data_IF_940056290099
#
_entry.id   IF_940056290099
#
_cell.length_a   1.000
_cell.length_b   1.000
_cell.length_c   1.000
_cell.angle_alpha   90.00
_cell.angle_beta   90.00
_cell.angle_gamma   90.00
#
_symmetry.space_group_name_H-M   'P 1'
#
loop_
_entity.id
_entity.type
_entity.pdbx_description
1 polymer ?
#
# COMPACT_ATOMS: atom_id res chain seq x y z
N UNK A 1 -14.34 3.81 18.91
CA UNK A 1 -13.35 3.10 18.19
C UNK A 1 -12.84 3.65 17.27
N UNK A 2 -12.35 4.96 17.15
CA UNK A 2 -11.34 5.67 15.38
C UNK A 2 -10.53 5.28 14.77
N UNK A 3 -10.67 4.83 13.47
CA UNK A 3 -9.76 3.65 12.68
C UNK A 3 -8.98 4.84 12.49
N UNK A 4 -7.19 4.81 12.67
CA UNK A 4 -6.26 5.46 12.03
C UNK A 4 -5.37 4.51 11.45
N UNK A 5 -5.23 4.75 9.98
CA UNK A 5 -4.33 4.00 9.66
C UNK A 5 -2.91 5.44 9.98
N UNK A 6 -2.26 4.92 10.74
CA UNK A 6 -0.88 5.79 10.76
C UNK A 6 0.10 5.70 10.12
N UNK A 7 0.48 6.65 9.20
CA UNK A 7 1.38 6.85 8.44
C UNK A 7 2.43 6.45 9.48
N UNK A 8 3.73 5.42 9.13
CA UNK A 8 4.54 5.08 9.45
C UNK A 8 5.31 6.11 10.50
N UNK A 9 5.64 5.81 11.91
CA UNK A 9 6.00 6.89 12.93
C UNK A 9 7.22 7.74 12.91
N UNK A 10 7.03 8.69 11.89
CA UNK A 10 8.08 9.69 12.10
C UNK A 10 7.50 11.47 11.90
N UNK A 11 6.18 11.08 11.67
CA UNK A 11 5.17 12.54 11.95
C UNK A 11 5.02 12.46 13.21
N UNK A 12 5.12 12.71 14.34
CA UNK A 12 4.92 13.49 15.78
C UNK A 12 6.39 13.69 15.85
N UNK A 13 6.60 15.06 16.08
CA UNK A 13 7.66 15.98 16.57
C UNK A 13 7.42 15.75 18.07
N UNK A 14 8.18 15.57 19.04
CA UNK A 14 8.63 15.58 20.48
C UNK A 14 7.69 17.17 21.19
N UNK A 15 6.86 16.76 22.17
CA UNK A 15 6.37 17.39 23.90
C UNK A 15 7.02 16.45 24.65
N UNK A 16 7.76 17.49 25.48
CA UNK A 16 8.09 16.63 26.84
C UNK A 16 6.38 17.26 27.72
N UNK A 17 7.10 16.78 28.83
CA UNK A 17 5.87 16.37 29.64
C UNK A 17 5.05 16.88 30.26
N UNK A 18 3.30 16.45 30.76
CA UNK A 18 2.08 17.44 31.76
C UNK A 18 2.04 15.55 32.90
N UNK A 19 2.81 16.26 33.88
CA UNK A 19 1.77 15.18 34.75
C UNK A 19 0.35 14.99 35.01
N UNK A 20 -0.22 13.78 35.36
CA UNK A 20 -1.22 13.66 35.52
C UNK A 20 -1.79 12.06 36.27
N UNK A 21 -1.52 11.86 37.31
CA UNK A 21 -1.74 10.61 38.23
C UNK A 21 -3.12 9.96 37.81
N UNK A 22 -3.22 8.58 37.80
CA UNK A 22 -4.06 7.41 37.83
C UNK A 22 -3.29 6.66 38.31
N UNK A 23 -3.74 5.83 39.58
CA UNK A 23 -3.37 4.76 40.17
C UNK A 23 -4.46 3.31 39.97
N UNK A 24 -4.32 2.10 39.57
CA UNK A 24 -4.80 0.96 40.37
C UNK A 24 -4.04 0.01 39.71
N UNK A 25 -3.22 -0.54 41.27
CA UNK A 25 -3.68 -1.86 41.63
C UNK A 25 -3.65 -3.11 40.67
N UNK A 26 -3.39 -4.27 40.79
CA UNK A 26 -2.93 -4.86 41.95
C UNK A 26 -1.80 -6.47 41.44
N UNK A 27 -0.45 -6.29 41.90
CA UNK A 27 -0.06 -7.75 42.46
C UNK A 27 0.54 -8.53 41.46
N UNK A 28 0.71 -9.65 41.06
CA UNK A 28 2.22 -10.85 41.73
C UNK A 28 3.39 -10.21 42.22
N UNK A 29 3.54 -10.86 43.28
CA UNK A 29 5.03 -10.45 43.73
C UNK A 29 5.66 -12.01 43.76
N UNK A 30 7.57 -12.54 44.13
CA UNK A 30 8.04 -12.77 43.34
C UNK A 30 8.45 -14.58 44.47
N UNK A 31 9.28 -15.23 43.95
CA UNK A 31 10.24 -15.70 44.66
C UNK A 31 11.09 -16.76 43.93
N UNK A 32 11.90 -17.37 43.82
CA UNK A 32 13.37 -16.99 44.51
C UNK A 32 14.60 -17.50 43.98
N UNK A 33 16.26 -17.14 43.97
CA UNK A 33 16.70 -18.00 43.39
C UNK A 33 17.18 -19.06 44.43
N UNK A 34 18.79 -19.73 44.49
CA UNK A 34 20.43 -19.06 43.85
C UNK A 34 20.96 -20.50 43.26
N UNK A 35 22.22 -20.03 42.90
CA UNK A 35 23.49 -20.70 42.55
C UNK A 35 24.42 -21.33 41.71
N UNK A 36 25.49 -20.95 40.99
CA UNK A 36 26.46 -21.12 41.51
C UNK A 36 27.73 -20.42 40.50
N UNK A 37 28.71 -19.95 41.60
CA UNK A 37 30.46 -19.80 40.93
C UNK A 37 31.30 -20.65 40.89
N UNK A 38 31.98 -20.41 39.34
CA UNK A 38 33.23 -20.94 39.87
C UNK A 38 33.88 -21.47 38.95
N UNK A 39 35.34 -20.86 38.15
CA UNK A 39 36.69 -21.30 37.94
C UNK A 39 36.86 -20.78 36.47
N UNK A 40 37.85 -20.18 36.36
CA UNK A 40 38.76 -19.69 35.06
C UNK A 40 39.74 -21.28 34.87
N UNK A 41 39.45 -21.56 33.46
CA UNK A 41 41.42 -22.07 32.85
C UNK A 41 41.51 -21.90 31.44
N UNK A 42 42.52 -21.16 31.17
CA UNK A 42 43.29 -20.93 29.78
C UNK A 42 43.92 -22.22 29.20
N UNK A 43 43.56 -22.17 28.05
CA UNK A 43 44.32 -22.71 27.19
C UNK A 43 44.80 -22.33 25.74
N UNK A 44 46.01 -21.90 25.33
CA UNK A 44 47.04 -21.59 24.54
C UNK A 44 46.44 -23.05 23.52
N UNK A 45 46.19 -22.64 21.92
CA UNK A 45 47.43 -22.48 21.03
C UNK A 45 47.96 -23.82 20.62
N UNK A 46 47.98 -23.68 19.60
CA UNK A 46 48.77 -24.55 18.62
C UNK A 46 47.69 -24.98 17.19
N UNK A 47 48.25 -24.22 16.19
CA UNK A 47 47.50 -24.57 14.13
C UNK A 47 48.48 -24.24 13.38
N UNK A 48 49.73 -25.32 13.38
CA UNK A 48 50.66 -25.31 12.30
C UNK A 48 50.29 -25.49 10.78
N UNK A 49 50.62 -24.75 9.85
CA UNK A 49 51.27 -25.61 8.96
C UNK A 49 50.00 -26.00 7.57
N UNK A 50 49.60 -25.56 6.67
CA UNK A 50 49.95 -25.63 5.53
C UNK A 50 50.20 -24.55 4.33
N UNK A 51 51.66 -24.27 4.15
CA UNK A 51 52.12 -23.59 2.70
C UNK A 51 52.12 -24.70 1.67
N UNK A 52 51.40 -24.21 0.59
CA UNK A 52 51.22 -24.94 -0.63
C UNK A 52 51.50 -23.62 -1.88
N UNK A 53 52.55 -24.04 -2.87
CA UNK A 53 53.08 -22.92 -3.38
C UNK A 53 51.96 -22.15 -4.35
N UNK A 54 52.31 -21.06 -5.26
CA UNK A 54 51.43 -20.42 -6.08
C UNK A 54 52.89 -20.16 -6.82
N UNK A 55 52.79 -20.92 -7.84
CA UNK A 55 54.05 -20.67 -9.19
C UNK A 55 53.35 -18.95 -10.03
N UNK A 56 54.31 -18.60 -10.07
CA UNK A 56 54.16 -17.08 -11.16
C UNK A 56 54.18 -17.53 -12.17
N UNK A 57 53.18 -17.40 -13.06
CA UNK A 57 53.31 -17.04 -14.48
C UNK A 57 53.53 -15.97 -15.14
N UNK A 58 54.68 -16.12 -15.94
CA UNK A 58 55.14 -14.99 -16.71
C UNK A 58 54.76 -14.00 -17.13
N UNK A 59 54.36 -12.86 -17.49
CA UNK A 59 53.54 -12.06 -18.64
C UNK A 59 54.47 -12.40 -20.07
N UNK A 60 53.81 -12.39 -20.59
CA UNK A 60 54.04 -12.99 -22.17
C UNK A 60 53.81 -11.60 -22.97
N UNK A 61 54.99 -10.68 -23.76
CA UNK A 61 54.73 -9.67 -24.19
C UNK A 61 53.51 -9.54 -25.60
N UNK A 62 53.12 -8.67 -25.52
CA UNK A 62 52.06 -8.62 -27.01
C UNK A 62 52.90 -8.10 -28.13
N UNK A 63 53.10 -9.09 -29.07
CA UNK A 63 53.37 -8.67 -30.33
C UNK A 63 52.60 -7.29 -31.09
N UNK A 64 53.24 -6.45 -32.11
CA UNK A 64 52.12 -5.53 -32.83
C UNK A 64 51.83 -6.11 -34.32
N UNK A 65 50.33 -6.39 -33.63
CA UNK A 65 49.99 -7.37 -35.27
C UNK A 65 48.30 -7.84 -34.71
N UNK A 66 47.41 -6.99 -34.49
CA UNK A 66 46.36 -7.52 -34.29
C UNK A 66 45.41 -6.47 -34.66
N UNK A 67 45.41 -5.26 -35.00
CA UNK A 67 44.27 -4.39 -35.31
C UNK A 67 43.71 -4.28 -36.43
N UNK A 68 42.47 -5.07 -36.09
CA UNK A 68 41.54 -4.91 -36.80
C UNK A 68 39.85 -5.85 -36.37
N UNK A 69 38.97 -5.30 -36.60
CA UNK A 69 37.95 -6.41 -36.32
C UNK A 69 37.31 -6.54 -34.78
N UNK A 70 37.68 -5.53 -34.46
CA UNK A 70 36.29 -5.24 -33.50
C UNK A 70 34.65 -5.23 -33.96
N UNK A 71 34.20 -7.08 -34.60
CA UNK A 71 33.38 -6.46 -34.51
C UNK A 71 32.24 -5.31 -34.18
N UNK A 72 31.65 -4.70 -35.34
CA UNK A 72 30.27 -3.92 -35.05
C UNK A 72 29.39 -4.70 -34.36
N UNK A 73 29.46 -4.97 -33.07
CA UNK A 73 28.27 -5.18 -32.28
C UNK A 73 27.25 -4.25 -32.63
N UNK A 74 26.38 -4.64 -33.74
CA UNK A 74 25.15 -3.95 -33.03
C UNK A 74 24.66 -4.24 -31.76
N UNK A 75 24.48 -2.91 -31.42
CA UNK A 75 23.77 -2.65 -29.73
C UNK A 75 22.62 -2.34 -29.85
N UNK A 76 21.77 -3.60 -30.37
CA UNK A 76 20.92 -3.59 -30.21
C UNK A 76 19.67 -3.67 -29.11
N UNK A 77 18.78 -2.36 -29.52
CA UNK A 77 17.77 -1.85 -28.26
C UNK A 77 17.54 -2.86 -27.45
N UNK A 78 17.83 -2.32 -25.78
CA UNK A 78 17.66 -3.23 -25.05
C UNK A 78 15.93 -3.52 -25.09
N UNK A 79 15.84 -5.15 -24.42
CA UNK A 79 14.45 -5.20 -24.80
C UNK A 79 13.92 -4.36 -23.82
N UNK A 80 12.54 -3.76 -24.44
CA UNK A 80 11.63 -3.17 -24.08
C UNK A 80 10.23 -3.73 -23.98
N UNK A 81 9.64 -4.43 -22.68
CA UNK A 81 8.15 -4.90 -23.16
C UNK A 81 7.06 -4.03 -23.29
N UNK A 82 7.37 -2.55 -23.25
CA UNK A 82 6.32 -1.71 -23.60
C UNK A 82 6.52 -1.26 -25.16
N UNK A 83 7.31 -1.41 -25.53
CA UNK A 83 7.65 -1.42 -27.16
C UNK A 83 6.70 -1.45 -28.18
N UNK A 84 6.13 -2.97 -27.43
CA UNK A 84 4.73 -3.13 -28.08
C UNK A 84 3.43 -2.84 -28.30
N UNK A 85 3.35 -1.86 -27.07
CA UNK A 85 1.96 -1.32 -27.63
C UNK A 85 1.45 -0.76 -28.51
N UNK A 86 2.45 -0.49 -29.57
CA UNK A 86 1.77 0.42 -30.89
C UNK A 86 0.88 -0.84 -31.96
N UNK A 87 1.45 -2.21 -31.49
CA UNK A 87 1.10 -3.10 -32.21
C UNK A 87 0.04 -4.39 -31.92
N UNK A 88 0.13 -3.73 -30.74
CA UNK A 88 -1.43 -4.45 -29.99
C UNK A 88 -2.92 -4.34 -30.79
N UNK A 89 -3.26 -5.58 -30.81
CA UNK A 89 -4.60 -6.06 -31.55
C UNK A 89 -5.58 -5.35 -31.23
N UNK A 90 -5.64 -5.01 -29.97
CA UNK A 90 -6.70 -4.34 -28.85
C UNK A 90 -5.69 -3.07 -28.80
N UNK A 91 -7.48 -2.49 -28.16
CA UNK A 91 -6.45 -1.01 -27.12
C UNK A 91 -5.93 -1.58 -25.67
N UNK A 92 -4.64 -0.89 -25.28
CA UNK A 92 -4.37 -1.67 -24.06
C UNK A 92 -5.18 -1.64 -23.02
N UNK A 93 -4.59 -2.38 -21.83
CA UNK A 93 -5.64 -1.98 -20.56
C UNK A 93 -5.21 -0.69 -19.94
N UNK A 94 -6.29 0.37 -19.73
CA UNK A 94 -6.16 1.81 -19.61
C UNK A 94 -6.42 1.27 -17.69
N UNK A 95 -5.15 2.09 -17.03
CA UNK A 95 -4.86 2.40 -15.03
C UNK A 95 -4.72 3.80 -15.15
N UNK A 96 -5.76 3.46 -14.01
CA UNK A 96 -6.02 4.91 -13.64
C UNK A 96 -5.19 5.09 -11.93
N UNK A 97 -4.02 5.70 -11.82
CA UNK A 97 -3.84 5.59 -10.11
C UNK A 97 -3.94 7.14 -9.49
N UNK A 98 -5.14 6.88 -8.65
CA UNK A 98 -5.30 7.95 -7.83
C UNK A 98 -5.03 8.57 -6.39
N UNK A 99 -3.35 9.36 -6.83
CA UNK A 99 -3.38 9.56 -5.01
C UNK A 99 -3.85 10.29 -4.49
N UNK A 100 -3.46 10.44 -3.25
CA UNK A 100 -4.45 11.30 -1.90
C UNK A 100 -3.99 10.99 -0.45
N UNK A 101 -4.06 12.04 0.18
CA UNK A 101 -3.72 12.01 2.01
C UNK A 101 -4.75 10.95 2.36
N UNK A 102 -4.55 9.66 3.25
CA UNK A 102 -5.69 9.04 4.04
C UNK A 102 -6.32 10.07 4.58
N UNK A 103 -7.88 10.09 4.08
CA UNK A 103 -9.18 10.67 4.93
C UNK A 103 -9.05 10.94 6.29
N UNK A 104 -8.85 9.60 6.90
CA UNK A 104 -8.62 9.76 8.49
C UNK A 104 -8.05 10.70 8.88
N UNK A 105 -7.13 11.25 8.45
CA UNK A 105 -6.26 13.02 8.48
C UNK A 105 -6.66 14.08 8.54
N UNK A 106 -7.95 14.04 7.58
CA UNK A 106 -8.58 15.39 7.40
C UNK A 106 -8.82 16.15 8.63
N UNK A 107 -9.32 17.45 8.34
CA UNK A 107 -9.93 17.86 9.23
C UNK A 107 -11.10 17.53 9.92
N UNK A 108 -11.69 17.52 11.06
CA UNK A 108 -12.63 17.58 12.37
C UNK A 108 -14.20 17.81 11.34
N UNK A 109 -13.91 18.79 10.12
CA UNK A 109 -15.39 19.29 9.38
C UNK A 109 -15.55 18.55 8.75
N UNK A 110 -14.25 17.92 7.57
CA UNK A 110 -14.12 17.27 6.45
C UNK A 110 -15.96 16.64 6.43
N UNK A 111 -16.43 16.85 5.37
CA UNK A 111 -17.44 15.77 4.93
C UNK A 111 -17.38 14.74 3.96
N UNK A 112 -17.54 13.25 3.93
CA UNK A 112 -17.85 12.65 2.61
C UNK A 112 -17.88 13.27 1.02
N UNK A 113 -19.55 13.96 1.61
CA UNK A 113 -20.05 14.57 0.44
C UNK A 113 -18.91 15.52 -0.25
N UNK A 114 -18.41 16.12 0.54
CA UNK A 114 -17.49 17.00 -0.70
C UNK A 114 -16.76 16.60 -1.33
N UNK A 115 -16.37 14.97 -1.77
CA UNK A 115 -15.81 14.28 -2.77
C UNK A 115 -16.32 13.94 -3.51
N UNK A 116 -18.00 14.13 -3.81
CA UNK A 116 -18.70 14.17 -5.04
C UNK A 116 -18.28 14.42 -6.14
N UNK A 117 -17.48 15.99 -6.45
CA UNK A 117 -17.16 15.92 -7.62
C UNK A 117 -16.28 14.90 -8.40
N UNK A 118 -15.17 14.57 -7.35
CA UNK A 118 -13.86 13.36 -7.62
C UNK A 118 -14.89 12.14 -7.94
N UNK A 119 -15.66 11.93 -7.33
CA UNK A 119 -16.69 10.42 -7.15
C UNK A 119 -17.43 10.49 -8.44
N UNK A 120 -17.56 11.53 -9.18
CA UNK A 120 -18.98 11.93 -10.32
C UNK A 120 -18.00 11.09 -11.54
N UNK A 121 -16.49 11.89 -11.38
CA UNK A 121 -15.36 11.67 -12.28
C UNK A 121 -14.98 10.07 -12.81
N UNK A 122 -14.84 10.28 -11.02
CA UNK A 122 -14.41 7.75 -10.97
C UNK A 122 -15.43 7.23 -11.68
N UNK A 123 -16.78 7.50 -11.65
CA UNK A 123 -18.46 6.97 -11.62
C UNK A 123 -18.06 6.91 -13.50
N UNK A 124 -17.96 8.15 -13.85
CA UNK A 124 -17.83 8.70 -15.57
C UNK A 124 -16.66 7.82 -16.13
N UNK A 125 -15.33 7.32 -15.34
CA UNK A 125 -14.67 6.66 -15.97
C UNK A 125 -14.93 5.18 -16.21
N UNK A 126 -16.21 5.00 -15.33
CA UNK A 126 -16.02 3.56 -15.46
C UNK A 126 -15.49 2.28 -15.27
N UNK A 127 -14.57 1.96 -14.29
CA UNK A 127 -13.47 0.97 -13.77
C UNK A 127 -14.49 0.17 -13.95
N UNK A 128 -13.57 -1.19 -14.58
CA UNK A 128 -13.89 -3.12 -14.26
C UNK A 128 -13.20 -3.33 -13.12
N UNK A 129 -12.54 -2.91 -12.87
CA UNK A 129 -11.75 -3.47 -11.60
C UNK A 129 -11.27 -2.04 -10.82
N UNK A 130 -11.29 -2.24 -9.67
CA UNK A 130 -11.09 -1.23 -8.33
C UNK A 130 -9.83 -1.89 -7.73
N UNK A 131 -8.68 -1.27 -7.25
CA UNK A 131 -7.46 -1.40 -6.42
C UNK A 131 -7.83 -0.41 -5.15
N UNK A 132 -7.22 -1.10 -4.39
CA UNK A 132 -6.52 0.10 -3.19
C UNK A 132 -5.20 -0.63 -2.79
N UNK A 133 -5.08 0.54 -1.39
CA UNK A 133 -4.15 0.32 -0.34
C UNK A 133 -4.47 -0.16 0.71
N UNK A 134 -5.35 -0.83 0.30
CA UNK A 134 -5.35 -2.34 1.80
C UNK A 134 -4.66 -3.68 0.73
N UNK A 135 -3.91 -4.05 2.16
CA UNK A 135 -3.57 -5.80 2.26
C UNK A 135 -4.71 -6.08 1.51
N UNK A 136 -4.06 -7.81 0.43
CA UNK A 136 -5.35 -8.70 0.53
C UNK A 136 -5.39 -9.79 1.25
N UNK A 137 -6.66 -9.91 1.34
CA UNK A 137 -7.17 -10.89 2.33
C UNK A 137 -6.15 -12.30 2.64
N UNK A 138 -5.41 -12.55 1.36
CA UNK A 138 -4.59 -13.64 1.06
C UNK A 138 -3.44 -12.75 2.13
N UNK A 139 -2.17 -11.77 1.93
CA UNK A 139 -2.15 -11.27 2.40
C UNK A 139 -1.51 -11.38 3.99
N UNK A 140 -3.28 -10.73 4.39
CA UNK A 140 -3.60 -10.77 5.71
C UNK A 140 -3.66 -12.24 6.56
N UNK A 141 -3.98 -12.83 5.98
CA UNK A 141 -3.59 -14.04 7.00
C UNK A 141 -2.36 -15.04 6.59
N UNK A 142 -1.69 -14.37 5.53
CA UNK A 142 0.13 -14.79 5.46
C UNK A 142 0.83 -14.24 6.64
N UNK A 143 0.67 -12.71 7.12
CA UNK A 143 0.97 -12.15 8.09
C UNK A 143 1.16 -12.92 9.62
N UNK A 144 -0.40 -13.41 9.68
CA UNK A 144 -0.79 -14.05 10.69
C UNK A 144 -0.02 -15.20 10.55
N UNK A 145 0.37 -16.30 9.54
CA UNK A 145 0.51 -17.37 9.85
C UNK A 145 2.35 -17.08 9.43
N UNK A 146 2.74 -16.54 9.22
CA UNK A 146 4.40 -16.14 9.45
C UNK A 146 4.76 -14.85 10.27
N UNK A 147 3.65 -14.65 11.10
CA UNK A 147 3.73 -13.43 12.28
C UNK A 147 5.35 -13.30 12.78
N UNK A 148 6.01 -14.79 13.14
CA UNK A 148 7.16 -14.68 13.81
C UNK A 148 8.40 -14.35 13.07
N UNK A 149 8.10 -14.42 11.00
CA UNK A 149 9.01 -13.85 10.24
C UNK A 149 9.10 -12.46 10.34
N UNK A 150 7.40 -11.64 10.07
CA UNK A 150 7.12 -10.47 9.83
C UNK A 150 6.86 -9.34 10.93
N UNK A 151 7.14 -9.93 12.14
CA UNK A 151 7.34 -8.96 13.63
C UNK A 151 6.19 -8.55 13.26
N UNK A 152 5.91 -6.91 13.53
CA UNK A 152 4.78 -6.38 13.66
C UNK A 152 3.79 -5.79 12.91
N UNK A 153 3.98 -6.19 11.58
CA UNK A 153 3.68 -5.85 10.07
C UNK A 153 2.08 -6.67 10.78
N UNK A 154 1.90 -7.47 11.38
CA UNK A 154 0.35 -8.29 11.14
C UNK A 154 -0.39 -6.47 11.95
N UNK A 155 -0.20 -5.54 12.69
CA UNK A 155 -0.27 -4.77 13.12
C UNK A 155 -1.14 -3.61 11.84
N UNK A 156 -0.92 -3.87 10.61
CA UNK A 156 -1.35 -2.54 10.07
C UNK A 156 -2.91 -3.93 8.99
N UNK A 157 -3.14 -4.84 9.43
CA UNK A 157 -4.19 -5.37 8.99
C UNK A 157 -5.38 -5.02 10.09
N UNK A 158 -5.07 -4.47 10.83
CA UNK A 158 -6.66 -3.70 11.84
C UNK A 158 -6.96 -5.20 12.63
N UNK A 159 -8.49 -4.10 12.53
CA UNK A 159 -9.26 -5.49 13.09
C UNK A 159 -9.59 -6.76 12.31
N UNK A 160 -8.86 -6.54 10.86
CA UNK A 160 -9.49 -7.14 9.78
C UNK A 160 -9.27 -8.43 10.28
N UNK A 161 -8.11 -9.16 10.57
CA UNK A 161 -7.42 -10.57 11.14
C UNK A 161 -8.88 -10.96 12.22
N UNK A 162 -8.73 -9.97 13.17
CA UNK A 162 -9.75 -10.79 14.09
C UNK A 162 -11.29 -11.09 13.32
N UNK A 163 -11.96 -10.26 12.78
CA UNK A 163 -13.23 -10.15 11.78
C UNK A 163 -13.26 -11.28 10.97
N UNK A 164 -12.34 -11.74 10.56
CA UNK A 164 -12.00 -12.59 9.59
C UNK A 164 -12.16 -14.07 10.51
N UNK A 165 -11.66 -14.33 11.32
CA UNK A 165 -11.05 -15.16 12.44
C UNK A 165 -12.68 -15.55 12.95
N UNK A 166 -13.67 -14.84 13.29
CA UNK A 166 -14.84 -15.06 14.03
C UNK A 166 -15.69 -15.21 12.46
N UNK A 167 -15.76 -14.74 11.64
CA UNK A 167 -16.54 -15.25 10.53
C UNK A 167 -16.38 -16.59 9.76
N UNK A 168 -14.95 -16.48 10.32
CA UNK A 168 -14.65 -18.18 9.34
C UNK A 168 -14.96 -19.33 10.22
N UNK A 169 -15.32 -19.06 11.85
CA UNK A 169 -15.45 -19.88 12.67
C UNK A 169 -16.75 -19.79 12.50
N UNK A 170 -17.61 -18.86 12.35
CA UNK A 170 -19.44 -19.33 11.76
C UNK A 170 -19.68 -19.75 11.23
N UNK A 171 -19.17 -19.68 10.00
CA UNK A 171 -19.13 -20.10 8.47
C UNK A 171 -18.48 -21.97 8.39
N UNK A 172 -17.57 -21.87 9.45
CA UNK A 172 -16.92 -23.44 9.21
C UNK A 172 -16.07 -23.27 8.24
N UNK A 173 -15.62 -22.21 7.57
CA UNK A 173 -14.33 -21.96 6.06
C UNK A 173 -13.23 -21.50 6.42
N UNK A 174 -12.16 -21.82 6.25
CA UNK A 174 -11.06 -21.13 5.79
C UNK A 174 -11.45 -20.18 5.13
N UNK A 175 -10.29 -19.28 5.30
CA UNK A 175 -10.30 -18.06 4.69
C UNK A 175 -10.19 -18.12 2.84
N UNK A 176 -9.20 -18.81 2.65
CA UNK A 176 -9.25 -19.75 0.96
C UNK A 176 -10.28 -20.42 0.43
N UNK A 177 -11.31 -20.94 0.96
CA UNK A 177 -12.54 -21.61 0.69
C UNK A 177 -13.38 -20.27 0.83
N UNK A 178 -13.49 -19.30 1.55
CA UNK A 178 -14.67 -18.41 1.51
C UNK A 178 -14.03 -17.38 0.40
N UNK A 179 -12.91 -17.16 0.19
CA UNK A 179 -12.73 -16.14 -1.27
C UNK A 179 -13.04 -16.88 -2.64
N UNK A 180 -12.81 -18.21 -2.22
CA UNK A 180 -13.18 -19.42 -3.55
C UNK A 180 -14.95 -19.48 -3.70
N UNK A 181 -15.52 -19.25 -2.97
CA UNK A 181 -16.98 -19.44 -2.58
C UNK A 181 -17.56 -17.52 -2.72
N UNK A 182 -16.79 -16.36 -2.42
CA UNK A 182 -17.15 -15.29 -2.73
C UNK A 182 -16.65 -14.95 -4.21
N UNK A 183 -16.28 -15.29 -4.95
CA UNK A 183 -15.23 -15.21 -6.39
C UNK A 183 -16.61 -15.97 -6.97
N UNK A 184 -17.07 -17.42 -6.72
CA UNK A 184 -18.26 -18.20 -7.65
C UNK A 184 -19.47 -17.19 -7.49
N UNK A 185 -19.71 -16.84 -6.42
CA UNK A 185 -20.93 -16.00 -6.26
C UNK A 185 -20.92 -14.68 -7.25
N UNK A 186 -20.02 -14.03 -6.83
CA UNK A 186 -19.47 -12.94 -8.41
C UNK A 186 -20.17 -13.27 -9.36
N UNK A 187 -19.25 -14.09 -9.77
CA UNK A 187 -18.94 -14.35 -11.45
C UNK A 187 -21.27 -14.28 -11.55
N UNK A 188 -21.71 -14.82 -10.98
CA UNK A 188 -23.41 -15.34 -11.10
C UNK A 188 -24.20 -13.70 -11.44
N UNK A 189 -23.53 -12.83 -11.51
CA UNK A 189 -24.60 -11.67 -11.23
C UNK A 189 -26.09 -11.80 -10.69
N UNK A 190 -26.52 -10.67 -11.05
CA UNK A 190 -28.19 -10.61 -10.72
C UNK A 190 -28.60 -11.41 -9.16
N UNK A 191 -27.41 -10.87 -8.04
CA UNK A 191 -27.67 -11.17 -6.71
C UNK A 191 -28.75 -10.97 -5.84
N UNK A 192 -29.71 -11.49 -5.30
CA UNK A 192 -30.20 -11.10 -4.73
C UNK A 192 -30.05 -10.52 -3.08
N UNK A 193 -30.86 -10.07 -2.44
CA UNK A 193 -30.82 -9.10 -1.27
C UNK A 193 -29.96 -10.85 -0.41
N UNK A 194 -30.32 -11.87 -0.08
CA UNK A 194 -30.11 -13.05 0.26
C UNK A 194 -28.52 -13.27 -0.04
N UNK A 195 -28.11 -13.33 -1.38
CA UNK A 195 -27.00 -13.76 -2.05
C UNK A 195 -25.70 -12.26 -1.44
N UNK A 196 -26.52 -11.10 -1.25
CA UNK A 196 -25.38 -10.12 -1.25
C UNK A 196 -24.78 -10.23 0.44
N UNK A 197 -25.99 -10.87 1.20
CA UNK A 197 -25.87 -10.88 2.33
C UNK A 197 -24.55 -11.62 2.67
N UNK A 198 -24.98 -12.99 2.33
CA UNK A 198 -24.03 -14.29 1.95
C UNK A 198 -22.58 -13.66 1.31
N UNK A 199 -22.77 -12.90 0.53
CA UNK A 199 -21.29 -12.60 -0.02
C UNK A 199 -20.42 -11.73 0.98
N UNK A 200 -21.43 -10.68 1.81
CA UNK A 200 -20.69 -10.11 2.72
C UNK A 200 -19.85 -10.77 3.78
N UNK A 201 -20.63 -11.95 3.79
CA UNK A 201 -20.03 -12.59 5.45
C UNK A 201 -18.72 -13.66 4.63
N UNK A 202 -18.91 -13.65 3.30
CA UNK A 202 -17.78 -14.58 3.13
C UNK A 202 -16.61 -13.81 2.57
N UNK A 203 -16.79 -12.44 2.32
CA UNK A 203 -15.66 -11.49 2.07
C UNK A 203 -15.28 -11.30 3.42
N UNK A 204 -15.76 -11.36 4.52
CA UNK A 204 -15.47 -10.82 5.61
C UNK A 204 -14.19 -12.29 6.31
N UNK A 205 -14.83 -13.65 6.39
CA UNK A 205 -14.30 -14.69 6.38
C UNK A 205 -13.24 -14.76 5.55
N UNK A 206 -12.81 -13.98 3.79
CA UNK A 206 -11.90 -14.00 3.08
C UNK A 206 -11.10 -13.09 3.48
N UNK A 207 -10.89 -12.33 4.87
CA UNK A 207 -10.01 -11.01 5.37
C UNK A 207 -10.25 -9.69 4.38
N UNK A 208 -11.49 -9.84 3.31
CA UNK A 208 -11.70 -9.21 2.66
C UNK A 208 -13.02 -8.09 3.15
N UNK A 209 -12.31 -7.47 3.99
CA UNK A 209 -13.96 -6.19 4.60
C UNK A 209 -14.13 -5.23 3.83
N UNK A 210 -13.32 -4.60 3.01
CA UNK A 210 -13.58 -3.65 1.90
C UNK A 210 -15.03 -4.26 0.75
N UNK A 211 -14.50 -5.46 0.56
CA UNK A 211 -15.24 -5.91 -0.39
C UNK A 211 -16.89 -6.49 -0.02
N UNK A 212 -16.82 -6.65 1.45
CA UNK A 212 -17.71 -6.75 2.20
C UNK A 212 -18.78 -5.70 2.40
N UNK A 213 -18.03 -4.99 2.16
CA UNK A 213 -18.74 -2.85 2.35
C UNK A 213 -19.48 -2.98 1.51
N UNK A 214 -18.45 -3.32 0.05
CA UNK A 214 -19.17 -3.21 -1.37
C UNK A 214 -20.72 -3.95 -1.33
N UNK A 215 -20.76 -4.80 -0.65
CA UNK A 215 -21.45 -5.34 -0.97
C UNK A 215 -23.09 -5.37 0.09
N UNK A 216 -22.82 -5.06 1.41
CA UNK A 216 -22.92 -4.18 2.28
C UNK A 216 -24.49 -2.66 1.71
N UNK A 217 -23.40 -2.08 0.90
CA UNK A 217 -23.44 -0.71 0.53
C UNK A 217 -24.57 -0.90 -0.49
N UNK A 218 -24.44 -1.94 -1.54
CA UNK A 218 -25.57 -2.58 -2.14
C UNK A 218 -26.81 -3.17 -2.17
N UNK A 219 -26.98 -3.22 -0.54
CA UNK A 219 -28.09 -3.74 -0.27
C UNK A 219 -28.67 -2.14 0.28
N UNK A 220 -30.21 -2.36 0.08
CA UNK A 220 -31.24 -1.54 0.11
C UNK A 220 -30.96 -1.13 1.74
N UNK A 221 -31.21 -0.49 2.40
CA UNK A 221 -31.52 0.06 4.06
C UNK A 221 -31.85 -1.13 4.60
N UNK A 222 -33.42 -1.55 4.19
CA UNK A 222 -34.07 -2.50 5.17
C UNK A 222 -33.30 -3.94 4.93
N UNK A 223 -32.73 -4.32 4.09
CA UNK A 223 -31.68 -5.72 3.86
C UNK A 223 -30.76 -5.79 4.64
N UNK A 224 -30.21 -4.91 5.40
CA UNK A 224 -29.06 -4.62 6.03
C UNK A 224 -29.52 -5.22 7.47
N UNK A 225 -29.68 -6.83 7.87
CA UNK A 225 -29.92 -7.58 8.19
C UNK A 225 -29.32 -8.91 9.07
N UNK A 226 -29.29 -9.15 10.03
CA UNK A 226 -28.46 -10.46 10.70
C UNK A 226 -29.24 -11.39 9.86
N UNK A 227 -28.74 -11.93 8.64
CA UNK A 227 -28.88 -13.13 7.87
C UNK A 227 -28.38 -13.66 7.06
N UNK A 228 -28.61 -15.15 6.00
CA UNK A 228 -27.99 -15.69 5.25
C UNK A 228 -26.26 -15.21 5.33
N UNK A 229 -25.82 -15.82 7.30
CA UNK A 229 -24.21 -16.19 7.55
C UNK A 229 -23.95 -14.66 8.02
N UNK A 230 -24.67 -13.62 8.24
CA UNK A 230 -24.58 -12.13 8.64
C UNK A 230 -25.09 -12.45 10.04
N UNK A 231 -24.06 -12.30 11.26
CA UNK A 231 -24.20 -12.37 12.60
C UNK A 231 -24.56 -11.10 13.26
N UNK A 232 -25.13 -10.66 14.21
CA UNK A 232 -25.94 -9.14 14.77
C UNK A 232 -24.61 -8.60 14.84
N UNK A 233 -23.65 -9.06 15.23
CA UNK A 233 -22.26 -8.55 15.39
C UNK A 233 -21.64 -7.97 14.50
N UNK A 234 -21.97 -8.84 13.34
CA UNK A 234 -21.17 -8.51 12.05
C UNK A 234 -22.03 -7.58 11.40
N UNK A 235 -23.24 -7.44 11.05
CA UNK A 235 -24.29 -5.77 10.94
C UNK A 235 -24.12 -4.35 11.52
N UNK A 236 -23.56 -4.73 12.53
CA UNK A 236 -22.63 -3.35 13.48
C UNK A 236 -21.72 -3.04 13.14
N UNK A 237 -20.68 -4.52 12.44
CA UNK A 237 -19.52 -4.23 11.97
C UNK A 237 -19.84 -3.03 10.67
N UNK A 238 -20.39 -4.23 9.80
CA UNK A 238 -20.48 -3.32 8.40
C UNK A 238 -21.50 -2.14 8.48
N UNK A 239 -22.45 -1.58 9.14
CA UNK A 239 -22.75 -0.58 9.20
C UNK A 239 -22.01 0.49 9.53
N UNK A 240 -20.55 0.14 10.62
CA UNK A 240 -19.54 1.06 10.94
C UNK A 240 -18.95 1.21 9.50
N UNK A 241 -18.64 0.11 8.80
CA UNK A 241 -17.81 0.48 7.93
C UNK A 241 -17.98 1.03 6.62
N UNK A 242 -19.50 1.13 6.39
CA UNK A 242 -20.26 1.92 5.27
C UNK A 242 -20.30 3.13 5.84
N UNK A 243 -19.97 3.80 7.20
CA UNK A 243 -19.90 5.26 7.54
C UNK A 243 -18.48 5.71 7.34
N UNK A 244 -17.40 5.02 7.33
CA UNK A 244 -15.98 5.29 7.38
C UNK A 244 -15.54 6.51 6.56
N UNK A 245 -14.56 7.35 7.14
CA UNK A 245 -14.44 8.52 6.40
C UNK A 245 -13.26 8.29 6.16
N UNK A 246 -12.72 7.01 5.36
CA UNK A 246 -11.64 6.46 4.91
C UNK A 246 -11.67 6.56 3.41
N UNK A 247 -10.77 6.60 2.65
CA UNK A 247 -10.60 6.96 0.82
C UNK A 247 -10.76 5.31 0.76
N UNK A 248 -10.61 4.26 1.52
CA UNK A 248 -10.95 3.31 1.02
C UNK A 248 -12.63 3.05 1.41
N UNK A 249 -13.60 3.32 1.46
CA UNK A 249 -14.78 3.04 2.14
C UNK A 249 -15.55 4.33 1.02
N UNK A 250 -15.34 5.26 1.81
CA UNK A 250 -15.86 7.14 1.17
C UNK A 250 -15.90 7.13 -0.50
N UNK A 251 -14.78 6.48 -1.43
CA UNK A 251 -14.30 6.48 -2.56
C UNK A 251 -14.41 5.00 -3.21
N UNK A 252 -13.51 4.50 -2.75
CA UNK A 252 -13.04 2.91 -3.79
C UNK A 252 -14.71 2.13 -3.34
N UNK A 253 -15.25 1.84 -2.46
CA UNK A 253 -16.31 1.08 -2.32
C UNK A 253 -17.39 2.03 -2.79
N UNK A 254 -17.85 2.98 -2.50
CA UNK A 254 -18.45 3.74 -2.62
C UNK A 254 -18.63 3.24 -4.51
N UNK A 255 -17.68 4.02 -5.16
CA UNK A 255 -17.53 3.86 -6.71
C UNK A 255 -18.00 2.46 -6.94
N UNK A 256 -17.24 1.38 -6.66
CA UNK A 256 -17.88 -0.17 -6.57
C UNK A 256 -18.94 -0.24 -6.48
N UNK A 257 -19.68 -0.08 -5.37
CA UNK A 257 -21.17 0.20 -5.24
C UNK A 257 -21.99 0.76 -6.38
N UNK A 258 -21.44 1.84 -6.45
CA UNK A 258 -22.20 2.98 -7.39
C UNK A 258 -22.01 2.25 -9.16
N UNK A 259 -21.24 2.00 -9.62
CA UNK A 259 -20.73 1.36 -10.81
C UNK A 259 -21.51 -0.13 -10.88
N UNK A 260 -22.06 -1.07 -10.13
CA UNK A 260 -22.16 -2.18 -9.57
C UNK A 260 -21.16 -3.38 -10.06
N UNK A 261 -19.75 -2.92 -9.10
CA UNK A 261 -18.84 -3.93 -9.28
C UNK A 261 -18.92 -4.88 -7.66
N UNK A 262 -18.88 -6.41 -7.92
CA UNK A 262 -18.66 -6.93 -6.90
C UNK A 262 -18.10 -7.07 -5.35
N UNK A 263 -16.69 -6.26 -5.67
CA UNK A 263 -15.57 -6.27 -5.33
C UNK A 263 -14.65 -5.01 -5.18
N UNK A 264 -13.61 -5.27 -4.14
CA UNK A 264 -12.40 -4.29 -4.45
C UNK A 264 -11.47 -5.70 -4.34
N UNK A 265 -10.15 -4.96 -5.06
CA UNK A 265 -8.82 -5.69 -4.73
C UNK A 265 -8.03 -5.38 -3.92
N UNK A 266 -7.18 -5.80 -3.02
CA UNK A 266 -5.89 -5.23 -1.99
C UNK A 266 -5.23 -5.30 -2.79
N UNK A 267 -4.06 -4.01 -3.35
CA UNK A 267 -3.22 -3.96 -3.53
C UNK A 267 -1.75 -3.03 -3.12
N UNK A 268 -2.14 -3.01 -1.50
CA UNK A 268 -0.97 -2.80 -0.49
C UNK A 268 -0.46 -3.71 0.04
N UNK A 269 1.15 -3.30 0.08
CA UNK A 269 2.01 -4.71 0.65
C UNK A 269 2.51 -4.41 2.16
N UNK A 270 2.31 -5.61 2.68
CA UNK A 270 3.41 -5.04 4.36
C UNK A 270 4.38 -6.54 4.73
N UNK A 271 4.60 -7.26 3.45
CA UNK A 271 5.11 -8.72 3.61
C UNK A 271 6.37 -7.95 3.19
N UNK A 272 6.72 -6.62 2.75
CA UNK A 272 7.98 -6.74 1.96
C UNK A 272 8.45 -5.39 3.43
N UNK A 273 7.60 -5.14 4.56
CA UNK A 273 8.37 -4.64 5.70
C UNK A 273 9.79 -5.36 6.61
N UNK A 274 9.63 -6.57 6.17
CA UNK A 274 11.12 -7.39 6.68
C UNK A 274 12.43 -7.07 6.20
N UNK A 275 12.03 -6.06 4.71
CA UNK A 275 13.12 -5.38 4.30
C UNK A 275 13.91 -4.36 4.90
N UNK A 276 12.45 -3.59 5.17
CA UNK A 276 13.09 -2.02 5.82
C UNK A 276 14.29 -2.01 7.32
N UNK A 277 14.82 -0.94 7.55
CA UNK A 277 15.64 -1.05 8.01
C UNK A 277 15.13 -0.93 9.98
N UNK A 278 15.89 -0.69 10.78
CA UNK A 278 15.27 -0.81 12.46
C UNK A 278 15.34 0.37 12.75
N UNK A 279 13.65 0.51 13.37
CA UNK A 279 13.32 2.03 14.09
C UNK A 279 14.50 2.73 14.47
N UNK A 280 15.27 1.92 15.41
CA UNK A 280 16.52 2.32 15.62
C UNK A 280 17.23 3.05 14.87
N UNK A 281 17.93 2.37 13.47
CA UNK A 281 18.76 2.77 12.27
C UNK A 281 17.95 3.96 11.79
N UNK A 282 16.67 4.07 11.64
CA UNK A 282 15.90 5.32 11.08
C UNK A 282 15.84 6.15 11.82
N UNK A 283 15.68 6.10 13.12
CA UNK A 283 16.13 7.34 14.02
C UNK A 283 17.15 7.68 14.09
N UNK A 284 18.68 6.99 14.32
CA UNK A 284 20.00 7.34 14.36
C UNK A 284 20.17 8.28 12.22
N UNK A 285 19.59 7.93 11.94
CA UNK A 285 19.65 8.61 10.05
C UNK A 285 19.07 9.72 10.68
N UNK A 286 17.58 10.32 11.18
CA UNK A 286 17.22 11.10 11.42
C UNK A 286 17.47 12.04 12.16
N UNK A 287 18.40 11.83 13.05
CA UNK A 287 18.85 12.70 14.24
C UNK A 287 20.29 13.10 13.80
N UNK A 288 20.72 12.45 12.33
CA UNK A 288 21.97 12.63 12.54
C UNK A 288 22.30 13.47 11.05
N UNK A 289 21.00 13.76 10.22
CA UNK A 289 20.89 14.74 8.95
C UNK A 289 19.99 15.84 9.04
N UNK A 290 20.53 16.89 9.56
CA UNK A 290 19.53 18.15 9.29
C UNK A 290 18.99 17.98 8.19
N UNK A 291 17.26 18.44 8.95
CA UNK A 291 16.24 18.99 7.77
C UNK A 291 15.40 17.70 7.22
N UNK A 292 16.20 16.39 7.71
CA UNK A 292 15.40 15.37 6.78
C UNK A 292 14.31 15.16 8.12
N UNK A 293 13.67 15.78 9.04
CA UNK A 293 12.59 16.03 9.39
C UNK A 293 11.32 16.43 8.51
N UNK A 294 11.81 17.86 8.57
CA UNK A 294 11.32 19.07 7.43
C UNK A 294 11.01 18.54 6.50
N UNK A 295 12.13 17.41 5.57
CA UNK A 295 11.43 16.82 4.23
C UNK A 295 10.36 15.76 4.48
N UNK A 296 10.89 15.09 5.55
CA UNK A 296 9.40 14.23 5.76
C UNK A 296 8.13 14.63 5.72
N UNK A 297 8.15 15.59 6.85
CA UNK A 297 6.75 16.61 6.97
C UNK A 297 5.95 17.44 5.87
N UNK A 298 6.89 17.63 4.67
CA UNK A 298 6.88 18.63 3.76
C UNK A 298 7.02 19.92 4.34
N UNK A 299 7.66 20.27 5.14
CA UNK A 299 7.86 21.63 5.62
C UNK A 299 9.29 22.24 5.01
N UNK A 300 9.28 22.21 3.53
CA UNK A 300 10.31 23.12 2.73
C UNK A 300 9.76 24.22 2.20
N UNK A 301 10.48 25.08 1.93
CA UNK A 301 9.90 26.43 1.12
C UNK A 301 9.27 25.70 0.13
N UNK A 302 9.72 24.61 -1.29
CA UNK A 302 9.29 23.90 -1.92
C UNK A 302 7.81 23.93 -1.63
N UNK A 303 7.07 23.45 -0.92
CA UNK A 303 5.65 22.73 -0.58
C UNK A 303 5.20 23.63 0.17
N UNK A 304 5.78 24.82 1.13
CA UNK A 304 5.14 26.00 1.58
C UNK A 304 4.72 27.07 0.14
N UNK A 305 5.05 26.72 -0.86
CA UNK A 305 5.21 27.96 -1.95
C UNK A 305 3.54 27.14 -2.76
N UNK A 306 3.22 26.20 -2.30
CA UNK A 306 1.69 25.26 -2.17
C UNK A 306 0.86 26.14 -1.81
N UNK A 307 0.13 26.77 -2.82
CA UNK A 307 -1.44 27.26 -1.76
C UNK A 307 -2.12 26.52 -0.87
N UNK A 308 -2.52 27.26 -0.09
CA UNK A 308 -3.23 26.60 1.00
C UNK A 308 -4.41 26.04 0.75
N UNK A 309 -5.16 26.67 -0.13
CA UNK A 309 -6.51 25.85 -0.36
C UNK A 309 -6.30 24.34 -1.42
N UNK A 310 -4.69 24.21 -2.05
CA UNK A 310 -4.18 23.01 -3.01
C UNK A 310 -3.75 21.76 -1.44
N UNK A 311 -3.68 22.09 0.11
CA UNK A 311 -2.95 20.98 0.97
C UNK A 311 -4.34 21.11 1.81
N UNK A 312 -5.64 22.30 1.84
CA UNK A 312 -6.46 21.96 3.33
C UNK A 312 -7.61 21.19 2.68
N UNK A 313 -8.21 19.73 3.48
CA UNK A 313 -9.64 19.06 3.26
C UNK A 313 -10.42 20.33 4.10
N UNK A 314 -10.74 21.43 4.28
CA UNK A 314 -11.06 22.34 5.06
C UNK A 314 -12.53 22.97 5.07
N UNK A 315 -12.43 22.85 3.64
CA UNK A 315 -14.21 23.49 2.83
C UNK A 315 -14.47 22.31 1.16
N UNK A 316 -15.62 22.41 1.04
CA UNK A 316 -15.83 22.13 -0.34
C UNK A 316 -14.61 22.32 -1.53
N UNK A 317 -14.81 23.38 -1.54
CA UNK A 317 -14.82 24.58 -2.31
C UNK A 317 -12.60 23.99 -2.96
N UNK A 318 -11.85 23.29 -1.63
CA UNK A 318 -10.78 23.29 -1.84
C UNK A 318 -10.32 21.16 -2.23
N UNK A 319 -11.99 20.57 -2.36
CA UNK A 319 -11.35 19.26 -2.87
C UNK A 319 -10.67 19.31 -4.10
N UNK A 320 -11.35 19.87 -4.93
CA UNK A 320 -10.89 19.38 -6.69
C UNK A 320 -9.05 20.09 -6.89
N UNK A 321 -9.08 21.34 -5.73
CA UNK A 321 -7.84 21.84 -6.05
C UNK A 321 -6.50 20.97 -5.08
N UNK A 322 -7.18 20.18 -3.94
CA UNK A 322 -6.20 19.32 -3.18
C UNK A 322 -5.46 17.78 -4.24
N UNK A 323 -6.97 17.46 -4.88
CA UNK A 323 -6.67 16.13 -5.41
C UNK A 323 -5.85 16.99 -7.31
N UNK A 324 -6.03 17.61 -7.56
CA UNK A 324 -5.16 18.43 -8.73
C UNK A 324 -3.90 18.43 -8.04
N UNK A 325 -3.46 18.68 -7.29
CA UNK A 325 -2.27 18.78 -6.31
C UNK A 325 -1.31 17.54 -6.49
N UNK A 326 -2.07 16.92 -5.30
CA UNK A 326 -1.85 15.66 -5.06
C UNK A 326 -1.65 14.52 -6.13
N UNK A 327 -2.06 14.62 -7.09
CA UNK A 327 -2.23 13.90 -8.67
C UNK A 327 -1.16 14.92 -9.26
N UNK A 328 -0.57 15.95 -9.14
CA UNK A 328 0.26 16.92 -10.28
C UNK A 328 1.77 16.24 -10.16
N UNK A 329 2.64 16.14 -11.55
CA UNK A 329 3.97 15.46 -11.87
C UNK A 329 4.74 16.58 -10.75
N UNK A 330 4.32 17.64 -10.27
CA UNK A 330 4.99 18.28 -9.66
C UNK A 330 5.42 18.00 -8.17
N UNK A 331 3.76 17.50 -7.47
CA UNK A 331 3.77 16.88 -6.38
C UNK A 331 4.83 15.55 -6.28
N UNK A 332 4.83 14.48 -7.07
CA UNK A 332 4.91 13.32 -6.81
C UNK A 332 6.74 13.44 -7.37
N UNK A 333 7.34 14.71 -8.04
CA UNK A 333 8.96 15.18 -7.56
C UNK A 333 9.14 15.59 -6.66
N UNK A 334 8.28 16.19 -5.95
CA UNK A 334 8.79 16.86 -4.57
C UNK A 334 8.11 15.57 -2.84
N UNK A 335 7.22 14.74 -3.37
CA UNK A 335 7.24 13.80 -2.48
C UNK A 335 8.21 12.94 -2.55
N UNK A 336 8.88 12.17 -3.53
CA UNK A 336 9.67 11.56 -3.78
C UNK A 336 11.10 11.87 -3.75
N UNK A 337 11.12 13.05 -4.19
CA UNK A 337 12.48 13.93 -3.54
C UNK A 337 12.53 14.01 -2.04
N UNK A 338 11.82 14.24 -1.65
CA UNK A 338 11.77 14.40 0.39
C UNK A 338 11.59 12.82 0.82
N UNK A 339 10.84 12.44 0.32
CA UNK A 339 10.80 10.83 1.30
C UNK A 339 12.32 10.14 0.83
N UNK A 340 12.91 9.92 -0.51
CA UNK A 340 13.19 8.58 -1.19
C UNK A 340 14.46 9.15 -1.56
N UNK A 341 14.76 10.21 -2.65
CA UNK A 341 15.49 10.65 -2.74
C UNK A 341 16.98 11.51 -1.78
N UNK A 342 15.91 11.98 -0.91
CA UNK A 342 16.92 12.67 0.21
C UNK A 342 17.31 11.44 0.63
N UNK A 343 17.07 10.39 0.96
CA UNK A 343 17.48 9.37 1.52
C UNK A 343 18.97 8.56 1.06
N UNK A 344 18.76 8.72 -0.36
CA UNK A 344 19.78 8.28 -1.63
C UNK A 344 21.26 8.77 -1.42
N UNK A 345 20.65 10.34 -1.31
CA UNK A 345 21.55 11.72 -1.56
C UNK A 345 22.39 11.69 0.42
N UNK A 346 21.84 11.21 1.21
CA UNK A 346 22.30 11.92 2.36
C UNK A 346 23.41 10.79 3.02
N UNK A 347 24.83 10.87 2.78
CA UNK A 347 25.76 10.23 3.18
C UNK A 347 25.55 9.75 4.98
N UNK A 348 24.82 10.39 5.25
CA UNK A 348 24.84 9.62 6.71
C UNK A 348 23.64 9.11 6.87
N UNK A 349 23.01 8.79 6.05
CA UNK A 349 21.80 8.05 5.66
C UNK A 349 22.51 6.14 5.19
N UNK A 350 23.63 6.62 4.45
CA UNK A 350 24.38 6.00 3.32
C UNK A 350 23.28 4.41 3.30
N UNK A 351 24.25 3.25 3.98
CA UNK A 351 23.01 1.69 3.77
C UNK A 351 21.99 1.60 4.60
N UNK A 352 21.48 2.26 5.33
CA UNK A 352 20.06 2.48 6.04
C UNK A 352 19.07 3.31 5.00
N UNK A 353 19.24 4.32 4.56
CA UNK A 353 18.86 5.18 3.48
C UNK A 353 18.75 4.32 2.08
N UNK A 354 19.55 3.61 1.60
CA UNK A 354 19.70 2.57 0.63
C UNK A 354 18.81 1.35 0.71
N UNK A 355 18.61 0.81 2.20
CA UNK A 355 17.52 0.18 2.57
C UNK A 355 16.20 0.21 2.31
N UNK A 356 16.00 1.48 2.95
CA UNK A 356 14.36 1.83 3.13
C UNK A 356 14.17 2.43 1.45
N UNK A 357 15.22 3.08 0.96
CA UNK A 357 14.47 3.15 -0.39
C UNK A 357 13.87 1.63 -1.06
N UNK A 358 15.37 1.07 -0.40
CA UNK A 358 15.02 -0.88 -2.09
C UNK A 358 13.63 -1.24 -1.27
N UNK A 359 13.23 -1.04 0.21
CA UNK A 359 11.75 -1.83 0.98
C UNK A 359 10.92 -1.02 0.10
N UNK A 360 10.72 0.23 0.33
CA UNK A 360 9.49 1.06 -0.62
C UNK A 360 9.67 1.09 -2.33
N UNK A 361 10.43 0.50 -2.81
CA UNK A 361 10.16 0.06 -4.16
C UNK A 361 9.90 -1.17 -3.89
N UNK A 362 10.03 -2.11 -2.95
CA UNK A 362 9.93 -3.28 -3.09
C UNK A 362 8.01 -3.39 -3.00
N UNK A 363 7.43 -2.38 -1.86
CA UNK A 363 5.92 -2.37 -1.40
C UNK A 363 5.36 -1.91 -2.98
N UNK A 364 5.87 -1.03 -3.60
CA UNK A 364 5.40 -0.32 -5.03
C UNK A 364 5.56 -1.42 -6.02
N UNK A 365 6.64 -2.29 -6.47
CA UNK A 365 6.46 -3.64 -7.04
C UNK A 365 5.30 -4.31 -6.75
N UNK A 366 5.05 -4.85 -5.55
CA UNK A 366 4.12 -5.55 -5.30
C UNK A 366 3.14 -5.32 -5.56
N UNK A 367 2.60 -3.62 -5.21
CA UNK A 367 1.19 -3.22 -5.94
C UNK A 367 0.99 -3.12 -7.50
N UNK A 368 2.02 -3.13 -8.06
CA UNK A 368 2.34 -2.57 -9.54
C UNK A 368 1.57 -4.31 -9.82
N UNK A 369 2.94 -5.71 -9.12
CA UNK A 369 1.70 -7.29 -9.61
C UNK A 369 0.40 -7.01 -8.77
N UNK A 370 -0.10 -7.01 -8.04
CA UNK A 370 -1.42 -6.99 -7.77
C UNK A 370 -2.48 -6.34 -8.60
N UNK A 371 -1.66 -4.78 -9.26
CA UNK A 371 -2.47 -4.79 -11.03
C UNK A 371 -2.17 -5.08 -12.23
N UNK A 372 -0.95 -6.04 -12.15
CA UNK A 372 -0.97 -7.06 -13.54
C UNK A 372 -2.18 -7.91 -13.44
N UNK A 373 -2.07 -8.58 -11.64
CA UNK A 373 -2.64 -10.00 -11.83
C UNK A 373 -4.67 -9.39 -12.16
N UNK A 374 -4.77 -8.54 -11.38
CA UNK A 374 -6.11 -8.18 -11.41
C UNK A 374 -6.62 -7.28 -12.65
N UNK A 375 -5.67 -6.42 -13.72
CA UNK A 375 -5.91 -6.54 -14.75
C UNK A 375 -6.08 -7.09 -16.10
N UNK A 376 -4.97 -8.79 -15.76
CA UNK A 376 -4.80 -9.58 -16.83
C UNK A 376 -6.52 -10.51 -17.08
N UNK A 377 -7.43 -10.54 -16.76
CA UNK A 377 -8.85 -10.68 -16.92
C UNK A 377 -9.85 -10.07 -18.05
N UNK A 378 -9.42 -8.31 -17.76
CA UNK A 378 -10.06 -7.64 -18.55
C UNK A 378 -8.93 -6.88 -19.08
N UNK A 379 -8.12 -7.56 -20.41
CA UNK A 379 -7.83 -6.46 -21.71
C UNK A 379 -8.50 -6.11 -22.08
N UNK A 380 -7.81 -4.58 -22.32
CA UNK A 380 -8.68 -3.60 -23.24
C UNK A 380 -9.27 -2.26 -21.80
N UNK A 381 -9.34 -3.62 -21.08
CA UNK A 381 -10.99 -2.69 -19.86
C UNK A 381 -10.08 -1.30 -19.29
N UNK A 382 -10.59 -0.82 -17.77
CA UNK A 382 -10.26 -0.03 -17.27
C UNK A 382 -10.17 -0.26 -15.86
N UNK A 383 -8.91 0.07 -15.45
CA UNK A 383 -8.23 -0.24 -14.02
C UNK A 383 -7.98 0.87 -13.15
N UNK A 384 -9.01 1.43 -12.04
CA UNK A 384 -8.10 2.10 -11.21
C UNK A 384 -7.77 1.89 -9.84
N UNK A 385 -7.06 2.28 -9.20
CA UNK A 385 -5.82 1.97 -8.21
C UNK A 385 -6.55 3.80 -7.27
N UNK A 386 -7.20 3.47 -6.11
CA UNK A 386 -6.66 4.54 -4.83
C UNK A 386 -5.81 3.73 -4.00
N UNK A 387 -5.13 4.65 -3.46
CA UNK A 387 -3.87 5.01 -3.41
C UNK A 387 -2.94 6.05 -2.54
N UNK A 388 -1.91 6.20 -1.22
CA UNK A 388 -1.28 6.87 -0.61
C UNK A 388 -0.87 7.46 -2.12
N UNK A 389 -0.54 8.96 -2.04
CA UNK A 389 0.23 10.06 -2.86
C UNK A 389 1.49 9.51 -3.63
N UNK A 390 2.18 9.45 -2.49
CA UNK A 390 3.71 9.19 -2.21
C UNK A 390 3.85 7.77 -3.24
N UNK A 391 2.89 6.99 -3.06
CA UNK A 391 3.23 5.24 -4.05
C UNK A 391 3.05 6.13 -5.57
N UNK A 392 1.90 6.45 -6.01
CA UNK A 392 1.43 6.79 -6.89
C UNK A 392 3.02 7.04 -8.13
N UNK A 393 3.90 8.19 -8.00
CA UNK A 393 4.97 8.19 -8.82
C UNK A 393 6.02 7.20 -9.30
N UNK A 394 5.75 6.19 -8.34
CA UNK A 394 6.28 4.77 -8.16
C UNK A 394 5.71 3.97 -8.52
N UNK A 395 4.58 3.90 -8.15
CA UNK A 395 3.55 2.62 -9.10
C UNK A 395 3.50 2.95 -10.70
N UNK A 396 3.14 4.63 -11.04
CA UNK A 396 3.14 4.72 -12.29
C UNK A 396 4.26 4.08 -13.13
N UNK A 397 5.48 4.82 -12.60
CA UNK A 397 7.13 4.34 -12.39
C UNK A 397 7.06 3.00 -13.57
N UNK A 398 6.51 1.65 -12.87
CA UNK A 398 7.06 0.85 -12.70
C UNK A 398 5.35 0.18 -13.50
N UNK A 399 4.65 0.28 -13.96
CA UNK A 399 3.47 0.58 -14.85
C UNK A 399 3.70 0.62 -15.93
N UNK A 400 4.40 1.66 -16.46
CA UNK A 400 4.84 2.21 -17.64
C UNK A 400 5.75 0.58 -18.64
N UNK A 401 6.50 0.12 -18.00
CA UNK A 401 7.06 -0.20 -18.83
C UNK A 401 6.53 -2.10 -18.81
N UNK A 402 5.08 -1.98 -18.69
CA UNK A 402 4.45 -3.28 -18.98
C UNK A 402 3.78 -3.27 -20.66
N UNK A 403 3.81 -4.11 -21.25
CA UNK A 403 3.35 -4.48 -22.71
C UNK A 403 2.00 -4.19 -23.27
N UNK A 404 1.15 -4.12 -22.34
CA UNK A 404 -0.38 -3.84 -22.15
C UNK A 404 -0.92 -2.96 -20.97
N UNK A 405 -0.74 -1.94 -20.76
CA UNK A 405 -0.79 -1.14 -19.70
C UNK A 405 -0.44 0.01 -20.52
N UNK A 406 -1.53 1.19 -20.33
CA UNK A 406 -1.82 2.67 -20.54
C UNK A 406 -1.97 3.32 -19.70
N UNK A 407 -1.08 4.80 -19.30
CA UNK A 407 -1.84 5.10 -17.59
C UNK A 407 -2.61 6.40 -18.18
N UNK A 408 -3.57 6.40 -17.44
CA UNK A 408 -4.31 7.57 -17.36
C UNK A 408 -4.43 8.91 -16.90
N UNK A 409 -4.33 9.87 -17.68
CA UNK A 409 -3.75 10.81 -16.96
C UNK A 409 -4.92 11.10 -15.61
N UNK A 410 -4.51 11.42 -14.48
CA UNK A 410 -5.85 12.04 -13.00
C UNK A 410 -5.90 13.55 -13.59
N UNK A 411 -4.98 14.19 -13.30
CA UNK A 411 -5.15 15.74 -13.99
C UNK A 411 -5.96 15.82 -15.20
N UNK A 412 -5.73 14.87 -16.31
CA UNK A 412 -7.19 15.55 -17.09
C UNK A 412 -8.39 14.90 -16.99
N UNK A 413 -8.37 13.74 -16.22
CA UNK A 413 -9.36 13.53 -15.50
C UNK A 413 -10.33 13.90 -15.02
N UNK A 414 -9.58 15.23 -13.87
CA UNK A 414 -10.38 16.45 -12.88
C UNK A 414 -10.69 17.31 -13.58
N UNK A 415 -9.83 17.56 -14.79
CA UNK A 415 -10.23 19.05 -15.61
C UNK A 415 -11.41 18.72 -16.68
N UNK A 416 -12.03 17.12 -16.76
CA UNK A 416 -12.69 16.56 -17.36
C UNK A 416 -14.48 17.41 -16.86
N UNK A 417 -15.50 17.50 -17.50
CA UNK A 417 -16.49 18.45 -17.15
C UNK A 417 -17.67 16.75 -17.67
N UNK A 418 -17.62 15.33 -17.65
CA UNK A 418 -18.70 14.51 -17.96
C UNK A 418 -20.29 15.28 -17.22
N UNK A 419 -21.06 14.84 -18.11
CA UNK A 419 -22.41 15.32 -18.28
C UNK A 419 -22.87 15.23 -16.76
N UNK A 420 -23.78 15.42 -16.17
CA UNK A 420 -24.19 15.22 -14.92
C UNK A 420 -22.97 15.46 -13.37
N UNK A 421 -21.92 15.28 -13.85
CA UNK A 421 -20.67 16.42 -12.92
C UNK A 421 -20.77 17.67 -12.28
N UNK A 422 -21.12 18.10 -11.42
CA UNK A 422 -21.40 19.22 -11.13
C UNK A 422 -19.32 19.45 -10.94
N UNK A 423 -18.99 20.86 -10.98
CA UNK A 423 -17.46 21.36 -11.14
C UNK A 423 -16.70 20.90 -9.95
#
# INVERSE_FOLDING_TARGET
MLFSYKPLPFATACTAPFSGRYRLHNQIKPGLGPGLLGRRAAWQGLLAGLVLALSACKANQAGPGAAARLASTEVGRPFDPAAVRPQLALAPTQVLVLGLTHLDTAPANFQVSWLEPVLCRLRAYKPDVILTEAMSGEQVMALDAYAAYHGTAGRYAGPTLSMAKAAQADLKLTASQALVEANSLCQKGGLTPANRRHLASLFVAAAEPFSATVQWMRLAPAERIAADGVSPALVKTLNSFAGLRNEIVSMAARVAADVGLERLYGAGDHLSDVASPSSEAMKAVVAAEPGLTDLFNHNTPEFRAVPEEAMKLAAASEIMSVFKWKNSLRFGRLDADAQCQSMLRSDKAGRTGRQWVAAWEAQNLRMAVAIREATAPIAGGRALLIVGAAHKPYVEAYLRTFADVELVSVPAMLEAKPAGCAE
#
